data_IF_463053390201
#
_entry.id   IF_463053390201
#
_cell.length_a   1.000
_cell.length_b   1.000
_cell.length_c   1.000
_cell.angle_alpha   90.00
_cell.angle_beta   90.00
_cell.angle_gamma   90.00
#
_symmetry.space_group_name_H-M   'P 1'
#
loop_
_entity.id
_entity.type
_entity.pdbx_description
1 polymer ?
#
# COMPACT_ATOMS: atom_id res chain seq x y z
N UNK A 1 -15.90 2.81 -10.99
CA UNK A 1 -15.58 1.81 -10.59
C UNK A 1 -14.16 1.72 -10.88
N UNK A 2 -14.32 1.41 -12.58
CA UNK A 2 -12.66 0.51 -12.42
C UNK A 2 -11.25 1.18 -12.29
N UNK A 3 -11.41 2.98 -12.72
CA UNK A 3 -10.30 3.29 -11.77
C UNK A 3 -10.23 3.41 -10.00
N UNK A 4 -11.04 3.12 -9.63
CA UNK A 4 -10.78 2.98 -8.38
C UNK A 4 -10.61 1.55 -8.05
N UNK A 5 -10.73 0.59 -8.42
CA UNK A 5 -10.37 -0.35 -8.52
C UNK A 5 -8.97 -0.62 -8.84
N UNK A 6 -8.31 0.11 -10.31
CA UNK A 6 -7.20 0.15 -10.52
C UNK A 6 -6.47 0.99 -9.73
N UNK A 7 -6.73 1.77 -8.83
CA UNK A 7 -6.07 2.39 -7.67
C UNK A 7 -5.95 1.55 -6.55
N UNK A 8 -6.91 0.86 -6.22
CA UNK A 8 -6.74 -0.17 -5.08
C UNK A 8 -5.50 -0.88 -5.56
N UNK A 9 -5.71 -1.66 -6.97
CA UNK A 9 -4.57 -3.12 -7.17
C UNK A 9 -2.94 -2.36 -7.43
N UNK A 10 -3.17 -1.13 -7.92
CA UNK A 10 -1.56 -0.61 -7.73
C UNK A 10 -0.83 -0.05 -6.57
N UNK A 11 -1.99 0.18 -5.14
CA UNK A 11 -1.54 0.56 -4.11
C UNK A 11 -1.19 -0.71 -3.49
N UNK A 12 -1.70 -1.89 -3.47
CA UNK A 12 -1.60 -3.40 -3.27
C UNK A 12 -0.24 -3.69 -3.90
N UNK A 13 -0.10 -3.69 -5.03
CA UNK A 13 1.22 -3.89 -5.65
C UNK A 13 2.56 -3.41 -4.80
N UNK A 14 2.21 -1.55 -4.68
CA UNK A 14 3.31 -1.13 -4.78
C UNK A 14 3.72 -0.76 -3.13
N UNK A 15 2.63 -1.50 -2.64
CA UNK A 15 2.75 -1.20 -0.32
C UNK A 15 3.62 -2.34 -0.48
N UNK A 16 3.13 -3.73 -0.69
CA UNK A 16 3.89 -5.16 -1.01
C UNK A 16 5.09 -5.28 -1.73
N UNK A 17 5.72 -4.59 -2.46
CA UNK A 17 6.78 -4.20 -3.27
C UNK A 17 7.86 -3.71 -1.53
N UNK A 18 7.18 -2.45 -1.28
CA UNK A 18 7.64 -1.64 -0.52
C UNK A 18 7.85 -2.22 0.56
N UNK A 19 7.19 -2.86 1.47
CA UNK A 19 7.30 -3.77 2.81
C UNK A 19 8.43 -5.06 2.34
N UNK A 20 8.67 -5.53 1.03
CA UNK A 20 9.21 -6.30 0.95
C UNK A 20 11.01 -6.08 1.12
N UNK A 21 11.12 -4.77 1.19
CA UNK A 21 12.40 -4.59 1.14
C UNK A 21 12.74 -4.63 2.69
N UNK A 22 12.07 -4.76 3.70
CA UNK A 22 12.16 -5.10 4.80
C UNK A 22 13.12 -6.72 5.08
N UNK A 23 12.76 -7.35 3.97
CA UNK A 23 13.41 -8.98 4.09
C UNK A 23 14.84 -8.89 3.91
N UNK A 24 14.66 -10.22 5.35
CA UNK A 24 16.33 -10.42 5.69
C UNK A 24 17.14 -8.99 6.26
N UNK A 25 16.22 -7.75 6.68
CA UNK A 25 16.70 -6.25 7.13
C UNK A 25 16.19 -5.68 8.39
N UNK A 26 15.04 -6.54 8.68
CA UNK A 26 14.25 -6.20 9.52
C UNK A 26 14.78 -6.08 10.87
N UNK A 27 14.11 -5.43 12.03
CA UNK A 27 14.32 -5.55 13.53
C UNK A 27 14.81 -6.51 14.11
N UNK A 28 13.86 -7.19 13.97
CA UNK A 28 14.08 -9.00 14.46
C UNK A 28 13.48 -9.98 13.47
N UNK A 29 13.96 -11.18 14.05
CA UNK A 29 13.40 -12.57 12.98
C UNK A 29 11.65 -12.65 12.93
N UNK A 30 10.99 -12.00 13.50
CA UNK A 30 9.45 -11.71 14.11
C UNK A 30 8.77 -10.74 12.95
N UNK A 31 9.67 -9.69 12.83
CA UNK A 31 8.90 -9.07 12.02
C UNK A 31 9.51 -8.85 10.36
N UNK A 32 10.76 -9.58 10.36
CA UNK A 32 11.39 -10.29 8.69
C UNK A 32 9.86 -10.98 8.27
N UNK A 33 9.73 -12.17 8.92
CA UNK A 33 8.38 -12.73 8.63
C UNK A 33 7.47 -12.30 8.78
N UNK A 34 6.99 -11.36 9.18
CA UNK A 34 5.60 -10.89 9.77
C UNK A 34 5.78 -9.84 8.28
N UNK A 35 6.77 -8.53 7.81
CA UNK A 35 6.27 -7.98 6.95
C UNK A 35 6.69 -8.60 5.41
N UNK A 36 7.32 -9.68 5.01
CA UNK A 36 7.54 -10.80 4.26
C UNK A 36 6.09 -11.14 3.89
N UNK A 37 5.22 -11.88 5.01
CA UNK A 37 4.07 -11.92 4.75
C UNK A 37 2.62 -11.35 4.73
N UNK A 38 2.76 -10.27 5.24
CA UNK A 38 1.95 -9.00 4.38
C UNK A 38 2.64 -8.53 3.10
N UNK A 39 3.81 -8.48 3.28
CA UNK A 39 4.17 -7.93 1.46
C UNK A 39 3.47 -9.01 0.20
N UNK A 40 3.30 -10.21 0.83
CA UNK A 40 2.64 -11.80 -0.42
C UNK A 40 1.50 -11.26 -0.27
N UNK A 41 0.52 -11.53 0.84
CA UNK A 41 -0.77 -10.61 1.06
C UNK A 41 -1.14 -9.38 0.04
N UNK A 42 -0.49 -8.21 0.29
CA UNK A 42 -0.54 -7.43 -0.55
C UNK A 42 -0.68 -7.12 -2.04
N UNK A 43 0.37 -8.01 -2.44
CA UNK A 43 0.53 -8.27 -3.91
C UNK A 43 -0.29 -9.87 -3.98
N UNK A 44 -0.82 -10.38 -3.42
CA UNK A 44 -2.04 -11.36 -3.34
C UNK A 44 -3.20 -10.23 -4.02
N UNK A 45 -3.57 -9.59 -3.03
CA UNK A 45 -4.71 -9.04 -3.09
C UNK A 45 -4.54 -8.50 -4.25
N UNK A 46 -3.61 -7.39 -4.94
CA UNK A 46 -3.11 -6.86 -6.20
C UNK A 46 -4.00 -7.74 -7.27
N UNK A 47 -3.44 -8.65 -7.51
CA UNK A 47 -3.26 -9.68 -8.65
C UNK A 47 -4.93 -9.85 -8.69
N UNK A 48 -5.53 -10.54 -7.26
CA UNK A 48 -7.25 -10.71 -7.53
C UNK A 48 -7.81 -9.23 -7.57
N UNK A 49 -7.62 -8.34 -8.07
CA UNK A 49 -8.29 -6.94 -8.33
C UNK A 49 -7.97 -6.65 -9.83
N UNK A 50 -6.75 -6.50 -10.06
CA UNK A 50 -6.18 -6.95 -11.50
C UNK A 50 -7.10 -7.92 -12.41
N UNK A 51 -7.37 -9.08 -11.79
CA UNK A 51 -8.16 -10.62 -12.50
C UNK A 51 -9.31 -9.59 -12.91
N UNK A 52 -9.90 -8.63 -12.01
CA UNK A 52 -11.61 -8.20 -11.94
C UNK A 52 -11.55 -7.34 -13.39
N UNK A 53 -10.43 -7.06 -13.48
CA UNK A 53 -10.06 -5.85 -14.87
C UNK A 53 -9.97 -6.02 -16.25
N UNK A 54 -8.81 -7.08 -16.32
CA UNK A 54 -7.77 -7.70 -17.44
C UNK A 54 -7.86 -9.03 -17.37
N UNK A 55 -8.48 -9.54 -18.38
CA UNK A 55 -7.83 -11.34 -18.67
C UNK A 55 -6.20 -11.48 -18.88
N UNK A 56 -5.27 -10.67 -18.66
CA UNK A 56 -3.89 -10.38 -18.61
C UNK A 56 -3.63 -9.35 -17.27
N UNK A 57 -3.86 -10.08 -16.05
CA UNK A 57 -3.65 -9.09 -14.87
C UNK A 57 -2.34 -9.05 -14.96
N UNK A 58 -1.15 -10.05 -15.27
CA UNK A 58 0.18 -9.48 -15.17
C UNK A 58 0.45 -8.40 -16.54
N UNK A 59 0.51 -8.60 -17.45
CA UNK A 59 0.22 -7.02 -18.25
C UNK A 59 -0.36 -6.13 -17.56
N UNK A 60 -1.49 -5.87 -16.79
CA UNK A 60 -1.77 -4.59 -16.34
C UNK A 60 -1.08 -4.10 -15.44
N UNK A 61 -0.23 -5.23 -14.43
CA UNK A 61 0.39 -4.98 -13.36
C UNK A 61 1.78 -4.39 -13.63
N UNK A 62 2.69 -4.77 -15.33
CA UNK A 62 3.81 -5.15 -15.16
C UNK A 62 4.43 -4.38 -16.60
N UNK A 63 3.36 -4.12 -16.98
CA UNK A 63 4.11 -3.81 -18.95
C UNK A 63 3.42 -2.16 -18.99
N UNK A 64 2.62 -1.17 -18.03
CA UNK A 64 2.66 -0.34 -17.84
C UNK A 64 3.87 0.57 -17.75
N UNK A 65 4.19 2.27 -18.28
CA UNK A 65 4.87 2.67 -17.80
C UNK A 65 4.94 3.34 -16.45
N UNK A 66 5.88 3.64 -15.55
CA UNK A 66 5.40 3.80 -14.06
C UNK A 66 4.28 5.64 -14.12
N UNK A 67 3.72 6.17 -15.36
CA UNK A 67 3.15 7.20 -15.08
C UNK A 67 1.63 7.00 -15.67
N UNK A 68 1.68 5.70 -15.45
CA UNK A 68 0.20 4.99 -15.96
C UNK A 68 -0.52 4.35 -14.50
N UNK A 69 0.56 4.02 -13.68
CA UNK A 69 -0.03 3.60 -12.53
C UNK A 69 -0.90 4.92 -11.58
N UNK A 70 -1.87 4.62 -10.43
CA UNK A 70 -2.83 5.10 -10.03
C UNK A 70 -2.48 4.89 -8.51
N UNK A 71 -1.76 4.20 -8.26
CA UNK A 71 -1.02 4.61 -6.56
C UNK A 71 -0.83 5.57 -6.05
N UNK A 72 -1.55 5.92 -4.44
CA UNK A 72 -1.73 6.56 -3.80
C UNK A 72 0.52 7.07 -3.70
N UNK A 73 0.53 8.59 -3.44
CA UNK A 73 1.58 8.87 -2.99
C UNK A 73 2.39 8.47 -1.76
N UNK A 74 1.75 7.84 -0.60
CA UNK A 74 1.90 7.41 0.32
C UNK A 74 2.77 5.90 0.38
N UNK A 75 2.23 5.03 -0.88
CA UNK A 75 2.84 4.05 -1.27
C UNK A 75 4.00 3.73 -1.65
N UNK A 76 4.50 4.64 -2.64
CA UNK A 76 5.33 4.50 -2.81
C UNK A 76 6.82 5.00 -2.44
N UNK A 77 6.55 5.55 -1.53
CA UNK A 77 7.72 6.35 0.03
C UNK A 77 9.14 5.48 0.12
N UNK A 78 10.16 5.60 -0.23
CA UNK A 78 10.89 4.40 -0.06
C UNK A 78 11.94 4.64 1.14
N UNK A 79 10.93 4.28 2.38
CA UNK A 79 10.99 4.50 4.00
C UNK A 79 12.24 3.34 4.57
N UNK A 80 13.32 3.28 4.71
CA UNK A 80 14.17 2.16 5.40
C UNK A 80 14.20 2.66 6.75
N UNK A 81 13.39 3.48 7.60
CA UNK A 81 13.63 3.84 8.98
C UNK A 81 12.37 3.50 9.66
N UNK A 82 12.53 2.44 10.58
CA UNK A 82 11.47 1.64 11.34
C UNK A 82 10.20 2.42 11.78
N UNK A 83 10.58 3.68 12.18
CA UNK A 83 9.57 4.86 12.51
C UNK A 83 8.45 5.22 11.33
N UNK A 84 9.10 5.58 10.30
CA UNK A 84 8.51 6.25 9.21
C UNK A 84 7.49 4.47 8.43
N UNK A 85 8.27 3.37 8.56
CA UNK A 85 7.61 2.40 7.71
C UNK A 85 6.50 1.54 8.59
N UNK A 86 6.69 1.97 10.21
CA UNK A 86 5.57 1.83 11.29
C UNK A 86 4.46 2.75 10.62
N UNK A 87 4.94 3.94 10.62
CA UNK A 87 3.82 5.10 10.83
C UNK A 87 3.24 4.88 9.62
N UNK A 88 3.83 4.39 8.20
CA UNK A 88 3.18 4.15 6.96
C UNK A 88 2.13 3.32 7.36
N UNK A 89 2.76 1.80 7.92
CA UNK A 89 1.23 0.89 7.68
C UNK A 89 0.42 1.48 8.19
N UNK A 90 0.48 1.64 9.37
CA UNK A 90 -0.77 2.46 10.38
C UNK A 90 -1.67 2.89 9.63
N UNK A 91 -0.97 3.98 9.20
CA UNK A 91 -1.78 5.21 8.08
C UNK A 91 -2.50 4.64 7.37
N UNK A 92 -1.90 3.71 6.19
CA UNK A 92 -2.43 2.89 5.28
C UNK A 92 -3.64 1.87 5.75
N UNK A 93 -3.36 1.12 6.87
CA UNK A 93 -4.20 0.05 7.02
C UNK A 93 -5.60 0.67 7.68
N UNK A 94 -5.56 2.08 8.37
CA UNK A 94 -6.98 2.74 8.68
C UNK A 94 -7.52 3.43 7.58
N UNK A 95 -6.43 3.76 6.91
CA UNK A 95 -7.21 4.25 5.00
C UNK A 95 -7.60 3.08 4.62
N UNK A 96 -7.20 1.97 4.02
CA UNK A 96 -7.42 0.78 3.47
C UNK A 96 -9.05 -0.05 4.39
N UNK A 97 -9.05 -0.44 5.41
CA UNK A 97 -10.02 -0.52 6.11
C UNK A 97 -10.84 0.57 5.43
N UNK A 98 -11.53 1.58 5.38
CA UNK A 98 -12.07 2.74 5.17
C UNK A 98 -12.67 2.37 3.51
N UNK A 99 -11.78 2.30 2.71
CA UNK A 99 -11.90 1.81 1.17
C UNK A 99 -12.35 0.91 0.52
N UNK A 100 -12.00 -0.49 1.40
CA UNK A 100 -12.37 -2.08 1.17
C UNK A 100 -13.96 -1.97 1.92
N UNK A 101 -13.99 -1.21 3.41
CA UNK A 101 -15.27 -0.89 3.95
C UNK A 101 -16.56 -0.56 2.87
N UNK A 102 -15.96 0.50 2.05
CA UNK A 102 -17.04 1.21 1.08
C UNK A 102 -17.17 0.44 -0.43
N UNK A 103 -16.48 -0.55 -0.53
CA UNK A 103 -16.55 -1.42 -1.57
C UNK A 103 -17.07 -3.28 -1.53
N UNK A 104 -17.11 -3.65 -0.10
CA UNK A 104 -17.91 -5.01 0.80
C UNK A 104 -18.95 -5.53 -0.34
N UNK A 105 -19.85 -4.31 -0.33
CA UNK A 105 -21.54 -4.49 -1.10
C UNK A 105 -21.26 -4.42 -2.73
N UNK A 106 -20.37 -4.38 -3.42
CA UNK A 106 -20.38 -3.65 -4.79
C UNK A 106 -19.34 -4.94 -5.55
N UNK A 107 -17.88 -5.09 -4.54
CA UNK A 107 -17.19 -6.14 -4.90
C UNK A 107 -16.97 -7.07 -4.54
N UNK A 108 -17.33 -8.51 -4.87
CA UNK A 108 -16.72 -9.83 -3.91
C UNK A 108 -15.40 -9.94 -3.28
N UNK A 109 -14.77 -9.55 -4.03
CA UNK A 109 -13.22 -9.54 -3.22
C UNK A 109 -12.83 -8.91 -2.29
N UNK A 110 -13.81 -8.19 -2.06
CA UNK A 110 -13.35 -6.56 -1.07
C UNK A 110 -13.21 -7.50 0.04
N UNK A 111 -14.82 -8.08 0.32
CA UNK A 111 -14.97 -9.00 1.50
C UNK A 111 -13.76 -10.03 2.33
N UNK A 112 -12.71 -10.75 0.91
CA UNK A 112 -12.47 -11.48 0.89
C UNK A 112 -10.86 -10.60 1.96
N UNK A 113 -10.54 -9.63 0.73
CA UNK A 113 -9.31 -9.22 1.47
C UNK A 113 -9.32 -8.72 2.80
N UNK A 114 -10.33 -7.58 2.93
CA UNK A 114 -10.85 -7.47 4.76
C UNK A 114 -10.91 -8.11 5.46
N UNK A 115 -10.71 -9.62 5.46
CA UNK A 115 -10.80 -10.77 6.38
C UNK A 115 -9.11 -11.23 6.15
N UNK A 116 -8.32 -11.12 5.55
CA UNK A 116 -7.28 -10.89 5.31
C UNK A 116 -6.03 -9.95 5.67
N UNK A 117 -6.58 -8.31 5.47
CA UNK A 117 -6.33 -7.66 6.29
C UNK A 117 -6.55 -7.47 7.82
N UNK A 118 -7.33 -8.23 8.56
CA UNK A 118 -7.38 -8.18 9.95
C UNK A 118 -5.83 -8.41 10.84
N UNK A 119 -4.82 -9.31 9.74
CA UNK A 119 -3.73 -9.49 10.65
C UNK A 119 -2.88 -8.14 10.38
N UNK A 120 -3.12 -7.42 8.82
CA UNK A 120 -2.50 -6.41 8.98
C UNK A 120 -2.34 -5.07 9.67
N UNK A 121 -3.79 -4.91 9.86
CA UNK A 121 -4.69 -4.31 11.18
C UNK A 121 -3.91 -4.09 12.50
N UNK A 122 -4.01 -5.70 12.95
CA UNK A 122 -3.39 -6.17 14.12
C UNK A 122 -2.05 -5.78 14.52
N UNK A 123 -1.57 -6.12 13.57
CA UNK A 123 -0.21 -6.25 13.09
C UNK A 123 0.51 -4.38 13.32
N UNK A 124 0.13 -3.25 12.82
CA UNK A 124 0.24 -2.08 12.45
C UNK A 124 -0.39 -1.36 13.79
N UNK A 125 -1.39 -1.90 14.77
CA UNK A 125 -1.81 -1.06 15.94
C UNK A 125 -1.36 -1.54 16.88
N UNK A 126 -0.40 -3.18 16.94
CA UNK A 126 0.31 -3.20 18.04
C UNK A 126 1.42 -2.42 17.91
N UNK A 127 1.84 -2.27 16.90
CA UNK A 127 3.58 -1.63 16.71
C UNK A 127 2.99 0.04 16.96
N UNK A 128 1.73 0.46 16.77
CA UNK A 128 1.40 1.92 16.87
C UNK A 128 1.43 2.55 18.25
N UNK A 129 0.64 1.56 19.09
CA UNK A 129 0.50 1.07 20.74
C UNK A 129 1.49 1.08 21.60
N UNK A 130 2.86 0.42 20.75
CA UNK A 130 3.96 0.11 21.31
C UNK A 130 5.00 1.78 20.89
N UNK A 131 4.51 2.75 20.05
CA UNK A 131 5.57 3.56 19.27
C UNK A 131 4.64 5.08 19.82
N UNK A 132 3.49 5.35 19.85
CA UNK A 132 2.56 6.06 20.01
C UNK A 132 3.40 7.60 21.00
N UNK A 133 3.79 6.84 21.59
CA UNK A 133 4.41 7.90 23.08
C UNK A 133 5.63 8.25 22.57
N UNK A 134 6.77 8.12 21.08
CA UNK A 134 7.95 8.42 20.82
C UNK A 134 8.06 9.09 20.44
N UNK A 135 8.85 10.22 20.18
CA UNK A 135 8.88 11.29 19.34
C UNK A 135 9.18 11.28 17.99
N UNK A 136 9.82 10.33 17.46
CA UNK A 136 9.85 10.13 15.97
C UNK A 136 9.22 9.37 15.66
N UNK A 137 8.49 8.91 15.67
CA UNK A 137 7.16 8.12 15.48
C UNK A 137 6.06 8.90 15.33
N UNK A 138 6.01 9.89 16.02
CA UNK A 138 5.23 11.05 16.24
C UNK A 138 5.35 12.39 14.81
N UNK A 139 6.36 12.15 14.69
CA UNK A 139 7.31 12.55 13.83
C UNK A 139 7.09 12.38 12.73
N UNK A 140 7.19 11.27 12.17
CA UNK A 140 6.52 10.28 11.17
C UNK A 140 5.41 10.24 10.81
N UNK A 141 4.34 9.99 11.93
CA UNK A 141 2.88 10.60 11.07
C UNK A 141 2.61 11.70 11.18
N UNK A 142 3.11 12.55 11.32
CA UNK A 142 2.97 14.44 11.52
C UNK A 142 3.14 14.08 10.11
N UNK A 143 4.08 14.06 9.29
CA UNK A 143 5.29 14.55 8.19
C UNK A 143 4.61 12.71 6.91
N UNK A 144 3.41 11.98 7.29
CA UNK A 144 2.96 10.71 6.26
C UNK A 144 1.24 11.56 6.49
N UNK A 145 1.00 12.06 7.52
CA UNK A 145 -0.34 12.11 7.53
C UNK A 145 -1.25 13.28 6.12
N UNK A 146 0.04 13.84 5.01
CA UNK A 146 -1.00 14.51 3.78
C UNK A 146 -0.78 13.65 2.74
N UNK A 147 0.18 12.47 2.80
CA UNK A 147 0.07 11.55 2.10
C UNK A 147 -1.06 10.01 2.26
N UNK A 148 -1.05 9.90 3.16
CA UNK A 148 -2.32 9.16 4.13
C UNK A 148 -3.89 9.42 3.74
N UNK A 149 -3.75 10.87 3.52
CA UNK A 149 -5.46 11.64 3.14
C UNK A 149 -5.35 11.43 1.76
N UNK A 150 -4.56 11.46 0.75
CA UNK A 150 -4.64 10.85 -0.53
C UNK A 150 -4.53 9.42 -0.75
N UNK A 151 -4.46 8.62 0.07
CA UNK A 151 -4.95 7.62 -0.30
C UNK A 151 -6.70 7.25 -0.59
N UNK A 152 -7.23 8.27 0.24
CA UNK A 152 -8.54 7.98 0.08
C UNK A 152 -8.98 8.88 -0.81
N UNK A 153 -10.58 8.74 -1.35
CA UNK A 153 -11.20 10.05 -2.20
C UNK A 153 -11.66 10.53 -0.85
N UNK A 154 -11.64 12.18 -1.53
CA UNK A 154 -12.21 13.68 -0.45
C UNK A 154 -13.30 13.25 0.38
N UNK A 155 -14.12 12.46 -0.15
CA UNK A 155 -15.84 12.19 0.66
C UNK A 155 -15.27 11.46 2.38
N UNK A 156 -14.44 10.49 2.09
CA UNK A 156 -13.78 9.29 3.03
C UNK A 156 -12.91 9.95 4.00
N UNK A 157 -11.91 11.43 3.52
CA UNK A 157 -11.14 12.03 4.34
C UNK A 157 -10.96 12.15 5.61
N UNK A 158 -12.56 12.90 6.28
CA UNK A 158 -12.61 13.36 7.33
C UNK A 158 -13.31 11.84 8.11
N UNK A 159 -13.71 10.79 7.88
CA UNK A 159 -13.44 9.55 8.95
C UNK A 159 -12.07 9.07 8.97
N UNK A 160 -10.97 9.33 8.19
CA UNK A 160 -9.65 8.83 8.70
C UNK A 160 -9.33 9.53 9.20
N UNK A 161 -9.71 11.33 9.00
CA UNK A 161 -8.91 11.85 10.63
C UNK A 161 -9.56 11.46 11.79
N UNK A 162 -10.96 11.60 11.58
CA UNK A 162 -11.58 11.39 12.92
C UNK A 162 -10.81 10.06 13.91
N UNK A 163 -10.63 9.19 13.22
CA UNK A 163 -10.28 7.75 13.22
C UNK A 163 -8.78 7.68 13.81
N UNK A 164 -7.53 8.65 13.44
CA UNK A 164 -6.55 9.13 13.57
C UNK A 164 -5.85 9.95 14.65
N UNK A 165 -7.45 10.55 14.91
CA UNK A 165 -7.29 12.10 15.92
C UNK A 165 -6.39 13.07 15.34
N UNK A 166 -6.26 13.19 14.24
CA UNK A 166 -5.85 14.28 13.54
C UNK A 166 -6.66 15.40 12.64
N UNK A 167 -6.40 16.40 12.42
CA UNK A 167 -6.72 17.27 11.60
C UNK A 167 -6.74 17.35 10.25
N UNK A 168 -7.71 17.37 9.28
CA UNK A 168 -7.46 17.83 7.64
C UNK A 168 -6.62 18.39 7.57
N UNK A 169 -5.77 18.16 6.33
CA UNK A 169 -4.51 19.47 6.28
C UNK A 169 -5.06 19.09 4.70
N UNK A 170 -3.91 19.60 3.55
CA UNK A 170 -4.49 19.35 2.06
C UNK A 170 -3.28 17.77 2.09
N UNK A 171 -4.20 17.38 0.98
CA UNK A 171 -3.94 16.10 0.79
C UNK A 171 -2.40 16.21 -0.24
N UNK A 172 -1.74 14.92 -0.34
CA UNK A 172 -1.02 14.90 -1.75
C UNK A 172 -1.53 13.80 -2.64
N UNK A 173 -2.66 14.58 -3.60
CA UNK A 173 -2.83 13.91 -4.31
C UNK A 173 -2.59 12.70 -5.42
N UNK A 174 -2.97 11.42 -5.43
CA UNK A 174 -2.80 10.33 -6.54
C UNK A 174 -2.64 11.52 -7.97
N UNK A 175 -1.82 10.55 -8.67
CA UNK A 175 -0.79 11.03 -9.83
C UNK A 175 0.09 11.85 -9.53
N UNK A 176 0.37 12.58 -8.54
CA UNK A 176 2.13 12.88 -7.79
C UNK A 176 3.10 11.53 -8.09
N UNK A 177 3.86 11.64 -8.07
CA UNK A 177 5.00 10.76 -8.24
C UNK A 177 6.09 11.05 -7.36
N UNK A 178 6.62 9.81 -6.54
CA UNK A 178 7.86 10.23 -5.61
C UNK A 178 8.80 10.01 -6.85
N UNK A 179 10.12 10.39 -6.68
CA UNK A 179 10.92 10.00 -7.40
C UNK A 179 12.07 9.10 -6.59
N UNK A 180 11.49 8.20 -6.02
CA UNK A 180 12.00 6.64 -5.61
C UNK A 180 11.29 5.57 -6.68
N UNK A 181 9.80 5.99 -7.30
CA UNK A 181 9.38 5.50 -7.62
C UNK A 181 9.38 4.43 -8.99
N UNK A 182 10.08 5.61 -10.09
CA UNK A 182 10.47 5.30 -11.38
C UNK A 182 11.69 4.03 -10.54
N UNK A 183 12.59 3.92 -9.72
CA UNK A 183 13.51 3.18 -9.18
C UNK A 183 12.94 1.83 -9.11
N UNK A 184 11.89 1.77 -8.03
CA UNK A 184 11.03 0.39 -7.71
C UNK A 184 10.72 0.17 -8.66
N UNK A 185 9.42 1.03 -10.09
CA UNK A 185 9.00 0.59 -10.92
C UNK A 185 10.08 -0.53 -11.82
N UNK A 186 11.30 -0.24 -11.65
CA UNK A 186 12.22 -0.74 -12.82
C UNK A 186 12.83 -1.87 -12.11
N UNK A 187 12.93 -2.35 -10.42
CA UNK A 187 12.84 -3.39 -9.90
C UNK A 187 11.71 -4.37 -10.07
N UNK A 188 10.46 -3.79 -9.62
CA UNK A 188 9.01 -4.73 -9.91
C UNK A 188 9.20 -5.18 -11.00
N UNK A 189 9.29 -4.58 -12.85
CA UNK A 189 9.40 -5.28 -14.02
C UNK A 189 10.85 -6.21 -14.44
N UNK A 190 11.82 -5.70 -14.05
CA UNK A 190 13.40 -6.28 -14.13
C UNK A 190 13.00 -7.75 -14.65
N UNK A 191 12.57 -8.72 -13.95
CA UNK A 191 12.63 -9.87 -14.49
C UNK A 191 11.69 -10.47 -15.58
N UNK A 192 10.38 -9.39 -15.58
CA UNK A 192 9.64 -9.78 -16.70
C UNK A 192 9.82 -9.24 -17.95
N UNK A 193 10.16 -7.93 -17.76
CA UNK A 193 11.75 -7.12 -19.09
C UNK A 193 12.85 -7.77 -19.78
N UNK A 194 13.19 -8.83 -18.64
CA UNK A 194 14.14 -9.37 -19.03
C UNK A 194 13.93 -11.02 -19.81
N UNK A 195 12.98 -11.48 -19.61
CA UNK A 195 11.99 -12.21 -19.83
C UNK A 195 12.72 -12.72 -21.59
N UNK A 196 13.21 -13.82 -21.90
CA UNK A 196 13.26 -14.83 -23.29
C UNK A 196 12.15 -14.21 -24.00
N UNK A 197 11.88 -13.77 -25.83
CA UNK A 197 10.86 -14.04 -26.21
C UNK A 197 10.00 -15.38 -26.27
N UNK A 198 8.80 -15.65 -25.83
CA UNK A 198 8.02 -16.68 -25.47
C UNK A 198 8.40 -17.23 -24.24
N UNK A 199 8.86 -16.83 -23.53
CA UNK A 199 9.32 -17.39 -21.86
C UNK A 199 7.93 -17.62 -21.17
N UNK A 200 7.25 -18.79 -21.08
CA UNK A 200 6.07 -19.34 -19.34
C UNK A 200 6.44 -19.33 -18.27
N UNK A 201 5.94 -18.31 -17.58
CA UNK A 201 6.23 -18.06 -15.95
C UNK A 201 5.35 -18.61 -14.95
#
# INVERSE_FOLDING_TARGET
>A
MNELLLGLADDELVIGWRDSEWTGIAPTLEEDVAFSSIAQNEIGHARAVYELLSDDADALAFDRDPTEYRCAPLVQLHLLDWAHTIARRWLYEVADEIRIGALMDEVPVAAKINREEAYHRMHAEMWHERLKDEPRFRDAVAELWPYALGVLQPEQRAELAARVGLDEVAAVERGTFDDSFAPLHDEMTMVRRSAPAGAQW
#
